data_IF_618775570709
#
_entry.id   IF_618775570709
#
_cell.length_a   1.000
_cell.length_b   1.000
_cell.length_c   1.000
_cell.angle_alpha   90.00
_cell.angle_beta   90.00
_cell.angle_gamma   90.00
#
_symmetry.space_group_name_H-M   'P 1'
#
loop_
_entity.id
_entity.type
_entity.pdbx_description
1 polymer ?
#
# COMPACT_ATOMS: atom_id res chain seq x y z
N UNK A 1 1.18 19.71 -7.78
CA UNK A 1 2.10 18.23 -7.80
C UNK A 1 3.42 18.63 -8.40
N UNK A 2 4.63 17.77 -7.96
CA UNK A 2 6.01 18.21 -8.74
C UNK A 2 5.94 17.22 -9.93
N UNK A 3 5.44 15.89 -9.74
CA UNK A 3 5.15 14.97 -11.13
C UNK A 3 4.30 16.27 -12.12
N UNK A 4 3.54 16.88 -11.87
CA UNK A 4 3.04 17.75 -12.99
C UNK A 4 4.26 18.65 -14.14
N UNK A 5 5.24 19.36 -13.32
CA UNK A 5 6.32 19.47 -14.00
C UNK A 5 7.68 18.37 -13.98
N UNK A 6 7.27 17.30 -13.74
CA UNK A 6 8.74 16.42 -14.12
C UNK A 6 9.23 15.99 -15.49
N UNK A 7 10.00 15.98 -15.74
CA UNK A 7 10.40 15.16 -17.58
C UNK A 7 10.45 13.72 -17.51
N UNK A 8 10.98 13.24 -15.89
CA UNK A 8 10.74 11.81 -15.96
C UNK A 8 10.45 11.73 -14.30
N UNK A 9 9.80 10.39 -14.01
CA UNK A 9 8.95 10.02 -13.07
C UNK A 9 9.58 8.44 -12.76
N UNK A 10 10.05 8.22 -11.76
CA UNK A 10 10.29 7.00 -11.12
C UNK A 10 9.27 6.80 -10.50
N UNK A 11 8.36 5.68 -11.50
CA UNK A 11 6.99 5.09 -11.03
C UNK A 11 6.97 4.32 -9.49
N UNK A 12 6.33 4.28 -8.56
CA UNK A 12 6.48 3.56 -7.51
C UNK A 12 6.82 1.69 -7.51
N UNK A 13 7.27 1.28 -6.60
CA UNK A 13 7.02 -0.13 -6.11
C UNK A 13 5.84 -0.52 -5.47
N UNK A 14 5.12 -1.89 -6.18
CA UNK A 14 4.27 -2.13 -5.71
C UNK A 14 3.59 -2.44 -4.31
N UNK A 15 4.76 -2.94 -3.36
CA UNK A 15 4.69 -2.97 -1.64
C UNK A 15 4.44 -1.33 -1.42
N UNK A 16 5.57 -0.83 -1.48
CA UNK A 16 5.65 0.80 -1.55
C UNK A 16 4.37 1.57 -1.70
N UNK A 17 3.58 1.63 -3.03
CA UNK A 17 2.69 2.30 -2.84
C UNK A 17 1.58 1.39 -2.21
N UNK A 18 1.30 0.27 -1.34
CA UNK A 18 0.49 0.11 -0.45
C UNK A 18 0.78 0.48 0.86
N UNK A 19 2.17 0.35 1.50
CA UNK A 19 2.33 0.64 2.84
C UNK A 19 2.43 1.99 3.07
N UNK A 20 2.79 3.38 1.33
CA UNK A 20 2.97 3.84 2.06
C UNK A 20 1.70 5.38 2.17
N UNK A 21 0.49 4.69 1.19
CA UNK A 21 -0.53 5.43 1.31
C UNK A 21 -1.16 4.90 2.05
N UNK A 22 -0.72 3.43 2.91
CA UNK A 22 -1.50 3.65 4.56
C UNK A 22 -0.80 4.34 5.28
N UNK A 23 0.18 4.59 5.57
CA UNK A 23 0.79 5.61 6.62
C UNK A 23 1.00 6.78 6.68
N UNK A 24 0.92 7.01 5.70
CA UNK A 24 1.23 8.80 5.13
C UNK A 24 0.13 9.69 6.04
N UNK A 25 -1.12 9.70 6.34
CA UNK A 25 -1.95 10.15 7.03
C UNK A 25 -1.43 10.40 8.50
N UNK A 26 -1.07 9.59 9.02
CA UNK A 26 -0.70 8.83 10.46
C UNK A 26 0.36 9.24 10.91
N UNK A 27 1.36 9.59 9.62
CA UNK A 27 2.75 9.58 10.27
C UNK A 27 3.08 11.19 9.69
N UNK A 28 2.37 11.79 8.44
CA UNK A 28 1.97 13.40 8.90
C UNK A 28 1.75 13.90 10.34
N UNK A 29 0.88 13.80 11.07
CA UNK A 29 0.11 13.78 12.22
C UNK A 29 1.06 13.37 13.43
N UNK A 30 1.79 12.65 13.30
CA UNK A 30 2.69 12.16 14.57
C UNK A 30 2.19 11.68 15.44
N UNK A 31 1.50 10.63 14.90
CA UNK A 31 0.34 9.75 15.89
C UNK A 31 1.21 8.41 15.93
N UNK A 32 2.01 8.23 15.28
CA UNK A 32 2.67 6.71 15.78
C UNK A 32 4.44 6.52 15.70
N UNK A 33 4.86 6.25 16.30
CA UNK A 33 6.44 5.80 16.97
C UNK A 33 7.33 5.28 15.48
N UNK A 34 7.82 5.93 14.35
CA UNK A 34 8.32 5.59 13.44
C UNK A 34 9.07 4.33 12.98
N UNK A 35 9.81 3.84 14.00
CA UNK A 35 10.56 2.92 14.77
C UNK A 35 10.17 1.87 15.17
N UNK A 36 8.75 1.78 15.14
CA UNK A 36 7.65 0.56 15.43
C UNK A 36 7.55 0.11 14.19
N UNK A 37 7.33 -0.15 12.84
CA UNK A 37 6.64 -0.33 11.93
C UNK A 37 7.24 -1.55 11.52
N UNK A 38 6.12 -1.81 11.33
CA UNK A 38 6.11 -3.57 10.97
C UNK A 38 5.20 -4.03 9.84
N UNK A 39 5.95 -4.17 8.61
CA UNK A 39 4.99 -4.08 7.50
C UNK A 39 5.36 -5.79 6.81
N UNK A 40 4.02 -6.18 7.09
CA UNK A 40 3.35 -8.39 7.04
C UNK A 40 2.46 -7.93 5.75
N UNK A 41 3.57 -8.05 4.72
CA UNK A 41 2.31 -7.82 3.19
C UNK A 41 2.47 -9.29 2.36
N UNK A 42 1.20 -9.41 1.82
CA UNK A 42 1.44 -10.78 1.04
C UNK A 42 0.57 -10.13 -0.47
N UNK A 43 1.46 -10.61 -1.50
CA UNK A 43 1.24 -10.36 -2.92
C UNK A 43 0.64 -11.82 -3.90
N UNK A 44 -0.16 -11.46 -4.94
CA UNK A 44 -0.09 -12.37 -5.79
C UNK A 44 1.01 -12.56 -6.69
N UNK A 45 1.20 -13.65 -7.36
CA UNK A 45 2.06 -14.55 -8.37
C UNK A 45 2.61 -13.31 -9.25
N UNK A 46 1.70 -12.85 -9.56
CA UNK A 46 2.15 -11.68 -10.37
C UNK A 46 2.95 -10.68 -10.55
N UNK A 47 3.52 -10.56 -9.13
CA UNK A 47 4.79 -9.15 -8.83
C UNK A 47 5.99 -9.60 -9.28
N UNK A 48 6.20 -11.10 -9.44
CA UNK A 48 7.30 -11.93 -9.85
C UNK A 48 7.41 -11.49 -11.08
N UNK A 49 6.62 -11.26 -12.29
CA UNK A 49 6.97 -11.19 -13.20
C UNK A 49 6.19 -12.22 -13.94
N UNK A 50 7.03 -12.09 -15.61
CA UNK A 50 6.55 -13.37 -16.28
C UNK A 50 7.20 -14.29 -16.63
N UNK A 51 8.67 -13.78 -15.94
CA UNK A 51 10.28 -14.75 -16.57
C UNK A 51 9.65 -15.94 -15.96
N UNK A 52 10.40 -17.16 -16.78
CA UNK A 52 9.99 -18.40 -15.74
C UNK A 52 11.34 -18.36 -14.66
N UNK A 53 10.48 -19.46 -13.46
CA UNK A 53 11.50 -19.84 -12.48
C UNK A 53 10.66 -21.02 -12.02
N UNK A 54 11.45 -21.90 -11.10
CA UNK A 54 11.00 -22.96 -10.35
C UNK A 54 9.73 -22.33 -9.35
N UNK A 55 10.41 -21.34 -8.87
CA UNK A 55 9.56 -20.82 -7.17
C UNK A 55 8.19 -19.99 -8.00
N UNK A 56 7.85 -19.78 -9.30
CA UNK A 56 6.90 -19.38 -9.96
C UNK A 56 6.19 -20.21 -11.02
N UNK A 57 6.28 -21.39 -10.69
CA UNK A 57 5.52 -22.74 -11.66
C UNK A 57 4.27 -23.02 -10.64
N UNK A 58 3.43 -22.93 -11.51
CA UNK A 58 1.96 -23.36 -11.00
C UNK A 58 1.71 -24.01 -9.83
N UNK A 59 2.19 -25.18 -9.34
CA UNK A 59 2.29 -26.30 -8.62
C UNK A 59 3.85 -25.96 -7.75
N UNK A 60 4.40 -25.04 -7.44
CA UNK A 60 5.12 -24.24 -6.92
C UNK A 60 4.43 -23.16 -6.13
N UNK A 61 3.24 -22.82 -6.42
CA UNK A 61 2.82 -21.62 -5.75
C UNK A 61 1.32 -21.96 -5.45
N UNK A 62 0.44 -22.89 -6.22
CA UNK A 62 -0.76 -23.48 -5.63
C UNK A 62 -0.69 -24.08 -4.29
N UNK A 63 -1.81 -23.58 -3.43
CA UNK A 63 -2.19 -24.60 -2.54
C UNK A 63 -1.29 -24.49 -1.29
N UNK A 64 -0.19 -23.59 -1.52
CA UNK A 64 0.51 -22.79 -0.83
C UNK A 64 0.23 -21.65 -0.42
N UNK A 65 1.58 -20.76 0.76
CA UNK A 65 1.99 -19.42 0.88
C UNK A 65 3.44 -19.53 1.83
N UNK A 66 3.93 -18.24 1.58
CA UNK A 66 5.13 -18.21 1.89
C UNK A 66 6.24 -17.49 2.06
N UNK A 67 7.09 -16.65 3.17
CA UNK A 67 7.59 -15.76 3.17
C UNK A 67 8.95 -15.44 1.80
N UNK A 68 9.08 -14.63 1.51
CA UNK A 68 10.60 -14.42 0.53
C UNK A 68 11.16 -13.16 0.91
N UNK A 69 12.79 -13.49 0.53
CA UNK A 69 13.24 -12.10 0.79
C UNK A 69 13.26 -11.40 2.04
N UNK A 70 13.13 -11.86 3.03
CA UNK A 70 13.12 -11.50 4.36
C UNK A 70 14.39 -10.86 5.18
N UNK A 71 14.03 -9.62 5.29
CA UNK A 71 14.82 -8.98 5.94
C UNK A 71 15.50 -8.03 4.91
N UNK A 72 15.77 -8.59 3.52
CA UNK A 72 16.56 -8.32 2.40
C UNK A 72 15.48 -8.00 1.10
N UNK A 73 14.21 -7.51 1.11
CA UNK A 73 14.15 -6.77 -0.65
C UNK A 73 14.29 -5.69 -0.41
N UNK A 74 14.58 -5.70 -1.83
CA UNK A 74 14.79 -3.88 -2.64
C UNK A 74 13.66 -2.91 -2.47
N UNK A 75 12.53 -3.25 -2.36
CA UNK A 75 12.11 -2.31 -1.69
C UNK A 75 11.56 -1.63 -0.42
N UNK A 76 12.82 -2.34 0.46
CA UNK A 76 12.71 -1.67 1.95
C UNK A 76 13.22 -0.23 1.74
N UNK A 77 14.77 -0.21 1.04
CA UNK A 77 14.97 1.49 1.14
C UNK A 77 14.13 2.02 0.16
N UNK A 78 13.03 1.88 -0.53
CA UNK A 78 12.47 3.10 -0.77
C UNK A 78 11.45 2.62 -0.16
N UNK A 79 10.73 2.48 0.63
CA UNK A 79 9.86 2.39 1.97
C UNK A 79 9.94 3.40 2.57
N UNK A 80 12.00 3.07 3.68
CA UNK A 80 12.36 4.43 4.09
C UNK A 80 12.24 4.95 3.98
N UNK A 81 13.25 5.53 2.63
CA UNK A 81 13.18 7.02 2.00
C UNK A 81 11.69 7.59 2.30
N UNK A 82 10.77 7.11 1.79
CA UNK A 82 9.22 7.84 1.66
C UNK A 82 8.95 8.20 3.25
N UNK A 83 8.58 6.91 4.19
CA UNK A 83 8.26 7.55 4.85
C UNK A 83 9.35 7.85 5.96
N UNK A 84 10.65 7.75 6.21
CA UNK A 84 11.54 8.82 6.54
C UNK A 84 11.06 10.36 6.29
N UNK A 85 10.90 10.92 4.95
CA UNK A 85 10.44 12.01 4.45
C UNK A 85 8.87 12.34 5.16
N UNK A 86 7.95 11.54 5.21
CA UNK A 86 6.63 11.51 6.34
C UNK A 86 6.77 11.60 7.28
N UNK A 87 7.62 11.19 8.25
CA UNK A 87 8.18 11.19 9.70
C UNK A 87 8.65 12.34 9.71
N UNK A 88 9.61 13.33 8.59
CA UNK A 88 10.58 14.45 9.27
C UNK A 88 11.46 13.67 9.87
N UNK A 89 11.72 12.42 9.87
CA UNK A 89 12.97 11.33 10.64
C UNK A 89 13.01 10.55 9.96
N UNK A 90 14.52 9.94 10.06
CA UNK A 90 15.17 9.01 9.61
C UNK A 90 14.24 7.77 10.41
N UNK A 91 13.59 6.82 9.60
CA UNK A 91 13.23 5.92 9.48
C UNK A 91 13.63 4.51 9.00
N UNK A 92 13.52 3.31 9.95
CA UNK A 92 13.77 2.49 9.81
C UNK A 92 12.18 1.11 9.94
N UNK A 93 12.14 -0.08 8.97
CA UNK A 93 10.95 -0.94 9.27
C UNK A 93 11.44 -2.46 9.07
N UNK A 94 10.64 -3.12 9.83
CA UNK A 94 10.67 -4.51 9.11
C UNK A 94 9.49 -4.60 8.84
N UNK A 95 10.13 -5.49 6.99
CA UNK A 95 9.35 -5.70 5.86
C UNK A 95 9.30 -7.17 5.82
N UNK A 96 8.57 -7.53 5.65
CA UNK A 96 8.23 -9.05 5.52
C UNK A 96 7.24 -9.22 4.17
N UNK A 97 7.64 -9.09 2.76
CA UNK A 97 6.79 -10.16 2.26
C UNK A 97 6.52 -11.49 1.78
N UNK A 98 4.85 -12.07 1.55
CA UNK A 98 4.69 -13.12 0.94
C UNK A 98 4.28 -13.53 -0.02
N UNK A 99 4.38 -14.53 -0.54
CA UNK A 99 3.70 -14.93 -1.77
C UNK A 99 2.61 -15.96 -1.73
N UNK A 100 1.41 -15.58 -2.48
CA UNK A 100 0.09 -15.69 -1.84
C UNK A 100 0.20 -16.79 -3.21
N UNK A 101 -1.09 -18.04 -3.09
CA UNK A 101 -1.70 -19.10 -3.89
C UNK A 101 -2.79 -18.54 -5.09
N UNK A 102 -2.42 -16.80 -5.41
CA UNK A 102 -3.52 -15.65 -6.49
C UNK A 102 -2.38 -15.19 -7.30
N UNK A 103 -3.46 -15.14 -8.18
CA UNK A 103 -2.54 -14.23 -9.38
C UNK A 103 -2.31 -12.50 -9.04
N UNK A 104 -3.18 -12.05 -8.40
CA UNK A 104 -3.15 -10.56 -8.21
C UNK A 104 -3.64 -10.41 -7.41
N UNK A 105 -3.33 -8.76 -6.73
CA UNK A 105 -3.28 -8.22 -5.57
C UNK A 105 -2.70 -8.35 -4.66
N UNK A 106 -2.29 -7.30 -3.63
CA UNK A 106 -1.34 -6.74 -2.68
C UNK A 106 -2.20 -6.61 -1.19
N UNK A 107 -2.46 -6.93 -0.36
CA UNK A 107 -2.42 -6.77 0.90
C UNK A 107 -1.50 -6.00 2.26
N UNK A 108 -1.70 -5.20 2.47
CA UNK A 108 -0.10 -5.03 3.74
C UNK A 108 -0.88 -4.45 4.77
N UNK A 109 -0.55 -5.66 6.00
CA UNK A 109 -1.11 -5.31 7.41
C UNK A 109 0.15 -4.92 8.12
N UNK A 110 0.05 -3.71 9.00
CA UNK A 110 1.13 -2.54 8.96
C UNK A 110 0.68 -2.51 10.77
N UNK A 111 1.62 -2.93 11.24
CA UNK A 111 1.64 -2.66 12.87
C UNK A 111 2.12 -1.23 13.03
N UNK A 112 2.60 -0.36 14.25
CA UNK A 112 2.68 0.58 14.81
C UNK A 112 2.07 1.40 16.14
N UNK A 113 3.08 1.49 17.09
CA UNK A 113 3.74 2.16 18.32
C UNK A 113 2.22 3.17 18.13
N UNK A 114 1.22 3.34 18.75
CA UNK A 114 0.43 4.88 18.74
C UNK A 114 1.32 5.88 19.80
N UNK A 115 1.90 7.16 19.46
CA UNK A 115 2.86 8.08 20.50
C UNK A 115 1.63 8.86 21.23
N UNK A 116 0.29 8.57 21.03
CA UNK A 116 -0.62 9.74 21.80
C UNK A 116 -1.57 8.93 21.57
N UNK A 117 -2.72 9.38 22.96
CA UNK A 117 -3.70 9.10 23.31
C UNK A 117 -4.78 9.35 22.17
N UNK A 118 -5.60 8.69 21.27
CA UNK A 118 -6.41 9.05 20.40
C UNK A 118 -7.28 8.12 19.92
N UNK A 119 -8.78 8.55 19.70
CA UNK A 119 -9.47 7.58 19.09
C UNK A 119 -9.96 7.25 17.77
N UNK A 120 -10.22 6.02 17.72
CA UNK A 120 -10.30 5.50 16.27
C UNK A 120 -11.20 6.84 15.40
N UNK A 121 -11.72 7.61 16.01
CA UNK A 121 -13.21 8.14 15.20
C UNK A 121 -12.15 9.62 14.96
N UNK A 122 -11.37 9.94 15.66
CA UNK A 122 -10.00 11.51 15.47
C UNK A 122 -9.02 10.68 14.15
N UNK A 123 -8.91 9.42 14.20
CA UNK A 123 -7.44 8.81 13.68
C UNK A 123 -8.57 8.95 11.88
N UNK A 124 -9.68 8.65 11.75
CA UNK A 124 -10.57 8.22 10.62
C UNK A 124 -11.00 9.67 9.92
N UNK A 125 -11.30 10.86 10.84
CA UNK A 125 -10.97 12.02 10.07
C UNK A 125 -9.15 12.58 9.65
N UNK A 126 -8.93 12.19 10.33
CA UNK A 126 -7.90 12.53 9.83
C UNK A 126 -7.06 11.69 8.08
N UNK A 127 -7.80 10.44 8.38
CA UNK A 127 -8.07 9.72 6.86
C UNK A 127 -8.55 10.14 6.01
N UNK A 128 -9.82 10.00 6.35
CA UNK A 128 -11.46 11.11 5.49
C UNK A 128 -10.85 12.48 4.59
N UNK A 129 -10.34 13.47 6.04
CA UNK A 129 -9.99 14.63 5.29
C UNK A 129 -8.30 14.56 4.29
N UNK A 130 -7.42 13.47 4.80
CA UNK A 130 -6.23 13.50 3.88
C UNK A 130 -6.45 12.70 2.59
N UNK A 131 -7.45 11.70 2.05
CA UNK A 131 -8.16 11.37 1.45
C UNK A 131 -8.96 11.93 0.20
N UNK A 132 -10.31 13.07 1.08
CA UNK A 132 -11.09 13.32 0.99
C UNK A 132 -11.44 13.72 -0.95
N UNK A 133 -10.20 14.47 -1.41
CA UNK A 133 -10.21 14.81 -2.77
C UNK A 133 -10.00 13.59 -3.61
N UNK A 134 -9.09 12.83 -3.24
CA UNK A 134 -8.40 11.41 -3.76
C UNK A 134 -9.22 10.25 -4.42
N UNK A 135 -9.69 10.31 -5.70
CA UNK A 135 -10.09 9.52 -6.29
C UNK A 135 -10.20 8.50 -6.39
N UNK A 136 -8.68 7.82 -5.97
CA UNK A 136 -8.08 6.51 -5.92
C UNK A 136 -7.70 5.72 -4.83
N UNK A 137 -8.00 7.00 -3.66
CA UNK A 137 -7.75 6.09 -2.24
C UNK A 137 -9.01 5.84 -1.07
N UNK A 138 -9.75 4.74 -0.92
CA UNK A 138 -11.08 4.83 -0.21
C UNK A 138 -10.48 4.12 1.04
N UNK A 139 -11.08 5.09 1.90
CA UNK A 139 -11.12 4.88 3.53
C UNK A 139 -12.61 4.03 3.89
N UNK A 140 -12.10 2.58 4.11
CA UNK A 140 -13.32 1.99 4.62
C UNK A 140 -13.74 2.49 5.88
N UNK A 141 -15.19 1.87 6.27
CA UNK A 141 -16.14 2.08 7.55
C UNK A 141 -15.32 1.58 8.91
N UNK A 142 -16.32 1.97 9.57
CA UNK A 142 -15.65 1.39 11.24
C UNK A 142 -15.97 0.15 11.31
N UNK A 143 -14.77 -0.87 11.59
CA UNK A 143 -14.77 -2.88 11.46
C UNK A 143 -14.48 -2.96 9.84
N UNK A 144 -14.85 -2.24 8.96
CA UNK A 144 -14.72 -3.22 7.50
C UNK A 144 -12.85 -2.94 6.96
N UNK A 145 -12.34 -4.21 6.59
CA UNK A 145 -11.18 -4.29 6.21
C UNK A 145 -10.70 -4.44 4.84
N UNK A 146 -9.97 -4.17 4.14
CA UNK A 146 -9.90 -4.03 2.46
C UNK A 146 -9.36 -5.51 2.43
N UNK A 147 -9.71 -6.18 0.99
CA UNK A 147 -9.97 -7.38 0.58
C UNK A 147 -9.41 -7.06 -0.52
N UNK A 148 -8.30 -7.87 -1.38
CA UNK A 148 -7.79 -8.11 -2.89
C UNK A 148 -8.91 -7.72 -3.98
N UNK A 149 -9.47 -8.83 -3.17
CA UNK A 149 -10.39 -8.86 -4.76
C UNK A 149 -11.71 -7.87 -4.77
N UNK A 150 -11.57 -6.85 -3.84
CA UNK A 150 -12.26 -5.79 -4.08
C UNK A 150 -11.68 -4.60 -4.87
N UNK A 151 -10.40 -5.07 -4.95
CA UNK A 151 -9.65 -3.82 -5.51
C UNK A 151 -9.15 -4.68 -7.04
N UNK A 152 -9.11 -5.38 -7.43
CA UNK A 152 -8.59 -6.67 -8.75
C UNK A 152 -9.60 -6.10 -9.63
N UNK A 153 -8.42 -5.67 -10.47
CA UNK A 153 -8.59 -5.17 -12.20
C UNK A 153 -8.58 -3.22 -11.72
N UNK A 154 -8.37 -2.44 -10.84
CA UNK A 154 -8.81 -1.13 -10.41
C UNK A 154 -7.39 -0.40 -10.17
N UNK A 155 -7.58 0.58 -10.34
CA UNK A 155 -6.57 1.77 -9.68
C UNK A 155 -6.90 1.75 -8.14
N UNK A 156 -7.90 1.23 -7.35
CA UNK A 156 -8.46 1.82 -6.33
C UNK A 156 -6.92 0.70 -5.00
N UNK A 157 -6.96 1.96 -3.93
CA UNK A 157 -6.57 1.57 -2.78
C UNK A 157 -7.47 1.67 -1.74
N UNK A 158 -7.50 0.39 -1.42
CA UNK A 158 -8.44 0.32 0.19
C UNK A 158 -7.68 0.33 1.14
N UNK A 159 -8.67 1.41 2.36
CA UNK A 159 -7.58 1.35 3.75
C UNK A 159 -8.80 1.01 4.51
N UNK A 160 -8.50 0.13 5.65
CA UNK A 160 -9.42 0.04 7.18
C UNK A 160 -8.19 0.19 8.05
N UNK A 161 -8.40 0.15 9.47
CA UNK A 161 -7.21 0.28 10.60
C UNK A 161 -8.38 -0.03 11.59
N UNK A 162 -8.00 -0.64 12.95
CA UNK A 162 -8.23 -0.83 14.43
C UNK A 162 -7.15 -0.28 14.94
N UNK A 163 -7.54 -0.02 16.38
CA UNK A 163 -5.89 -0.09 17.31
C UNK A 163 -6.47 -0.99 18.85
N UNK A 164 -5.69 -1.60 18.93
CA UNK A 164 -5.36 -3.00 19.51
C UNK A 164 -4.72 -1.85 21.28
N UNK A 165 -5.64 -1.47 21.75
CA UNK A 165 -5.82 -1.02 23.19
C UNK A 165 -4.99 -1.87 24.57
N UNK A 166 -4.39 -3.12 23.76
CA UNK A 166 -3.93 -3.64 25.22
C UNK A 166 -2.41 -3.98 24.67
N UNK A 167 -1.88 -3.70 23.18
CA UNK A 167 -0.42 -3.72 23.09
C UNK A 167 0.11 -2.06 22.31
N UNK A 168 -1.18 -0.77 22.67
CA UNK A 168 -1.19 0.31 22.64
C UNK A 168 -0.85 0.55 20.74
N UNK A 169 -0.84 -0.32 20.15
CA UNK A 169 -0.79 -0.41 18.41
C UNK A 169 -2.04 0.04 17.86
N UNK A 170 -1.62 0.73 16.65
CA UNK A 170 -2.16 0.86 15.42
C UNK A 170 -2.00 -0.27 14.34
N UNK A 171 -3.52 -1.05 13.90
CA UNK A 171 -3.05 -2.02 12.72
C UNK A 171 -3.37 -1.22 11.08
N UNK A 172 -2.89 -1.32 10.87
CA UNK A 172 -3.39 -0.47 9.23
C UNK A 172 -3.25 -1.55 8.20
N UNK A 173 -4.47 -1.80 7.66
CA UNK A 173 -4.63 -2.98 6.32
C UNK A 173 -4.60 -1.92 5.01
N UNK A 174 -4.05 -2.11 4.19
CA UNK A 174 -4.15 -2.00 3.41
C UNK A 174 -4.03 -2.58 1.79
N UNK A 175 -5.16 -2.60 0.58
CA UNK A 175 -5.28 -3.31 -0.18
C UNK A 175 -5.34 -2.86 -1.71
N UNK A 176 -3.98 -3.41 -2.91
CA UNK A 176 -4.14 -2.94 -4.20
C UNK A 176 -4.28 -3.77 -5.01
N UNK A 177 -4.46 -3.83 -6.75
CA UNK A 177 -3.66 -4.39 -7.45
C UNK A 177 -2.38 -4.27 -7.65
N UNK A 178 -1.78 -5.17 -7.72
CA UNK A 178 -0.40 -4.82 -7.56
C UNK A 178 -0.02 -4.34 -8.94
N UNK A 179 -0.63 -4.48 -10.54
CA UNK A 179 -0.48 -4.64 -11.60
C UNK A 179 -0.89 -2.91 -11.75
N UNK A 180 -1.95 -3.17 -11.11
CA UNK A 180 -2.63 -1.70 -11.31
C UNK A 180 -2.41 -0.67 -10.03
N UNK A 181 -2.68 -0.40 -9.24
CA UNK A 181 -2.15 0.90 -8.77
C UNK A 181 -0.87 0.44 -8.06
N UNK A 182 -0.61 -1.14 -7.99
CA UNK A 182 1.43 -0.68 -7.60
C UNK A 182 1.56 -0.81 -8.86
N UNK A 183 1.34 -0.66 -9.98
CA UNK A 183 2.07 -1.00 -10.95
C UNK A 183 2.01 0.52 -12.07
N UNK A 184 1.17 -0.59 -13.16
CA UNK A 184 0.87 0.41 -14.90
C UNK A 184 -0.16 1.24 -14.91
N UNK A 185 -1.51 0.95 -13.63
CA UNK A 185 -2.21 2.50 -13.42
C UNK A 185 -1.53 3.48 -12.92
N UNK A 186 -0.60 3.27 -11.61
CA UNK A 186 0.22 4.53 -11.20
C UNK A 186 0.97 5.08 -12.19
N UNK A 187 1.62 4.63 -13.12
CA UNK A 187 2.04 5.16 -14.15
C UNK A 187 1.51 5.95 -14.90
N UNK A 188 -0.14 5.27 -15.30
CA UNK A 188 -1.02 5.88 -16.54
C UNK A 188 -1.49 7.12 -15.44
N UNK A 189 -1.22 7.12 -14.16
CA UNK A 189 -2.06 8.46 -13.71
C UNK A 189 -0.81 9.37 -13.39
N UNK A 190 0.10 8.90 -13.03
CA UNK A 190 1.69 9.87 -13.44
C UNK A 190 1.53 10.38 -14.55
N UNK A 191 1.77 9.54 -15.84
CA UNK A 191 1.19 10.09 -17.28
C UNK A 191 0.03 11.22 -17.28
N UNK A 192 -1.08 10.64 -17.13
CA UNK A 192 -2.25 12.06 -17.27
C UNK A 192 -1.91 13.47 -16.48
N UNK A 193 -0.97 13.09 -15.07
CA UNK A 193 -0.71 14.68 -14.62
C UNK A 193 0.39 15.09 -15.11
N UNK A 194 1.05 14.25 -16.08
CA UNK A 194 2.18 15.26 -16.99
C UNK A 194 1.50 15.99 -17.48
N UNK A 195 0.71 14.82 -18.82
CA UNK A 195 0.04 15.82 -19.78
C UNK A 195 -0.88 16.50 -19.84
N UNK A 196 -1.18 16.69 -18.49
CA UNK A 196 -2.43 17.97 -18.45
C UNK A 196 -4.01 17.15 -18.47
N UNK A 197 -3.68 15.92 -18.67
CA UNK A 197 -5.15 15.27 -18.85
C UNK A 197 -5.55 15.10 -17.16
N UNK A 198 -7.02 14.66 -17.04
CA UNK A 198 -8.02 14.53 -15.97
C UNK A 198 -6.97 13.42 -14.99
N UNK A 199 -6.87 13.38 -14.00
CA UNK A 199 -5.62 12.40 -12.83
C UNK A 199 -5.93 10.61 -13.54
N UNK A 200 -7.34 10.46 -13.21
CA UNK A 200 -8.22 9.39 -13.19
C UNK A 200 -8.35 8.67 -14.86
N UNK A 201 -8.09 9.74 -15.93
CA UNK A 201 -8.16 9.49 -17.24
C UNK A 201 -7.97 8.08 -17.24
N UNK A 202 -8.87 7.11 -18.14
CA UNK A 202 -8.40 5.83 -18.51
C UNK A 202 -8.27 4.51 -17.50
N UNK A 203 -8.43 5.13 -16.07
CA UNK A 203 -8.18 4.37 -14.87
C UNK A 203 -9.18 4.49 -13.75
N UNK A 204 -10.26 5.05 -14.25
CA UNK A 204 -11.37 4.89 -13.25
C UNK A 204 -12.33 4.06 -13.54
N UNK A 205 -12.23 2.69 -14.21
CA UNK A 205 -12.94 1.91 -14.10
C UNK A 205 -13.23 0.59 -12.94
N UNK A 206 -14.19 0.40 -12.57
CA UNK A 206 -14.28 -0.70 -11.29
C UNK A 206 -13.80 -1.66 -11.15
N UNK A 207 -13.58 -2.24 -9.75
CA UNK A 207 -12.81 -3.46 -9.40
C UNK A 207 -13.78 -4.49 -10.34
N UNK A 208 -12.83 -5.58 -11.18
CA UNK A 208 -13.31 -6.84 -11.32
C UNK A 208 -13.56 -8.10 -10.31
N UNK A 209 -14.82 -8.42 -9.91
CA UNK A 209 -15.37 -9.06 -9.09
C UNK A 209 -16.30 -10.00 -9.52
N UNK A 210 -16.62 -11.67 -9.09
CA UNK A 210 -15.17 -12.04 -8.13
C UNK A 210 -14.26 -12.07 -9.06
#
# INVERSE_FOLDING_TARGET
>A
SQIKKAQLVANPGCYPTSIILALAPILRAKLIDPNTIVADSKSGTTGAGRSPSLATLYCEVADGFRPYKVANHRHTPEIEQELSLLAATTTTITFTPHLLPISRGIESTIYATLVTNTTEAEIRDIYTSTYARESCVRVLGQGDFPATQHVRGSNYCDIGFAIDSRTGRIIVLSAIDNLYKGASGQAVQNMNIMCGFRENQGIDGNPCFP
#
